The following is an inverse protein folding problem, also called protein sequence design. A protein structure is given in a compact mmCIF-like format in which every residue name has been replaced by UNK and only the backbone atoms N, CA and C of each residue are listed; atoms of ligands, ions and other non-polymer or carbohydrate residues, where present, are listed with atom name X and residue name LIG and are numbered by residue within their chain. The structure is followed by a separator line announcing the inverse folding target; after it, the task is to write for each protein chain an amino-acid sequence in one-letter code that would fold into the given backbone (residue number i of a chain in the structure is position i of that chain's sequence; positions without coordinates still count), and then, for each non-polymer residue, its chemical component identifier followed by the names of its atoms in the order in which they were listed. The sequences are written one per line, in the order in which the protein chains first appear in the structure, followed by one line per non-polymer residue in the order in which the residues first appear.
data_IF_679584493920
#
_entry.id   IF_679584493920
#
_cell.length_a   1.000
_cell.length_b   1.000
_cell.length_c   1.000
_cell.angle_alpha   90.00
_cell.angle_beta   90.00
_cell.angle_gamma   90.00
#
_symmetry.space_group_name_H-M   'P 1'
#
loop_
_entity.id
_entity.type
_entity.pdbx_description
1 polymer ?
#
# COMPACT_ATOMS: atom_id res chain seq x y z
N UNK A 1 1.47 4.56 -21.86
CA UNK A 1 3.29 4.67 -21.51
C UNK A 1 3.91 5.13 -20.32
N UNK A 2 3.18 5.67 -19.29
CA UNK A 2 3.96 6.32 -17.79
C UNK A 2 3.61 5.42 -17.22
N UNK A 3 2.41 4.99 -16.64
CA UNK A 3 1.86 3.90 -15.90
C UNK A 3 3.01 1.99 -16.05
N UNK A 4 3.00 2.01 -17.23
CA UNK A 4 4.28 0.96 -17.92
C UNK A 4 5.68 1.18 -17.40
N UNK A 5 5.87 2.37 -17.75
CA UNK A 5 7.01 2.63 -17.21
C UNK A 5 7.93 2.82 -16.25
N UNK A 6 6.87 2.84 -14.86
CA UNK A 6 6.86 3.28 -13.36
C UNK A 6 5.73 2.09 -12.85
N UNK A 7 5.36 0.55 -12.92
CA UNK A 7 4.18 0.04 -12.30
C UNK A 7 4.37 0.46 -10.73
N UNK A 8 3.51 0.97 -10.28
CA UNK A 8 2.85 1.08 -8.87
C UNK A 8 2.93 -0.16 -8.25
N UNK A 9 4.26 -0.26 -7.03
CA UNK A 9 4.12 -1.69 -6.58
C UNK A 9 4.28 -1.51 -4.97
N UNK A 10 3.34 -2.34 -4.25
CA UNK A 10 4.30 -2.57 -3.32
C UNK A 10 5.63 -2.72 -2.44
N UNK A 11 6.77 -2.05 -1.90
CA UNK A 11 7.85 -2.73 -1.84
C UNK A 11 7.70 -3.55 0.04
N UNK A 12 8.63 -4.41 -0.26
CA UNK A 12 8.60 -5.61 0.95
C UNK A 12 9.87 -5.89 1.08
N UNK A 13 10.21 -6.35 1.76
CA UNK A 13 11.39 -6.84 2.63
C UNK A 13 11.49 -8.48 2.19
N UNK A 14 12.66 -8.85 2.35
CA UNK A 14 12.66 -10.30 1.30
C UNK A 14 12.19 -11.20 2.81
N UNK A 15 12.88 -10.64 3.68
CA UNK A 15 12.23 -11.70 4.99
C UNK A 15 10.79 -11.47 5.46
N UNK A 16 9.78 -10.58 5.34
CA UNK A 16 9.05 -10.77 4.99
C UNK A 16 8.06 -11.13 4.34
N UNK A 17 8.20 -10.87 3.08
CA UNK A 17 7.91 -11.56 2.14
C UNK A 17 8.20 -13.13 2.08
N UNK A 18 9.12 -13.68 2.71
CA UNK A 18 9.40 -15.09 2.85
C UNK A 18 8.52 -15.46 3.59
N UNK A 19 8.31 -14.90 4.84
CA UNK A 19 7.75 -15.41 6.32
C UNK A 19 5.88 -15.70 6.15
N UNK A 20 5.63 -14.25 4.79
CA UNK A 20 4.39 -14.38 4.28
C UNK A 20 3.86 -15.14 2.50
N UNK A 21 5.08 -16.22 2.09
CA UNK A 21 4.92 -17.25 1.17
C UNK A 21 4.86 -15.88 -0.11
N UNK A 22 5.27 -14.58 -0.24
CA UNK A 22 4.83 -13.37 -1.46
C UNK A 22 6.24 -13.43 -2.34
N UNK A 23 6.24 -13.45 -3.26
CA UNK A 23 7.00 -13.49 -4.24
C UNK A 23 7.04 -12.12 -5.08
N UNK A 24 8.09 -11.51 -5.63
CA UNK A 24 8.00 -10.33 -6.11
C UNK A 24 7.06 -10.55 -7.66
N UNK A 25 6.39 -9.76 -8.07
CA UNK A 25 5.35 -9.60 -8.81
C UNK A 25 4.02 -10.01 -8.41
N UNK A 26 3.79 -11.03 -7.52
CA UNK A 26 2.62 -11.61 -6.76
C UNK A 26 1.39 -9.93 -6.34
N UNK A 27 0.52 -10.62 -6.86
CA UNK A 27 -0.50 -9.25 -6.09
C UNK A 27 -0.84 -9.53 -4.85
N UNK A 28 -1.11 -8.75 -4.03
CA UNK A 28 -0.95 -8.78 -2.50
C UNK A 28 -2.25 -7.60 -2.09
N UNK A 29 -2.55 -8.44 -1.25
CA UNK A 29 -3.60 -7.38 -0.27
C UNK A 29 -3.46 -6.82 0.54
N UNK A 30 -3.26 -5.37 0.19
CA UNK A 30 -2.67 -4.50 1.85
C UNK A 30 -3.87 -3.58 2.10
N UNK A 31 -3.84 -3.71 3.56
CA UNK A 31 -5.37 -3.52 3.91
C UNK A 31 -4.90 -3.26 5.72
N UNK A 32 -6.00 -1.91 6.12
CA UNK A 32 -5.72 -1.84 7.66
C UNK A 32 -7.42 -1.63 8.16
N UNK A 33 -7.97 -0.80 8.80
CA UNK A 33 -9.30 -0.47 9.51
C UNK A 33 -10.16 0.55 8.53
N UNK A 34 -8.80 1.49 8.09
CA UNK A 34 -9.28 2.45 6.96
C UNK A 34 -9.72 2.10 5.35
N UNK A 35 -8.96 0.93 5.18
CA UNK A 35 -8.87 0.51 3.99
C UNK A 35 -8.53 -0.51 3.46
N UNK A 36 -9.05 -0.86 2.22
CA UNK A 36 -7.77 -2.05 1.92
C UNK A 36 -7.69 -1.55 0.11
N UNK A 37 -6.48 -2.16 -0.32
CA UNK A 37 -6.07 -2.07 -1.84
C UNK A 37 -5.32 -3.81 -2.31
N UNK A 38 -5.63 -3.81 -3.48
CA UNK A 38 -4.53 -5.15 -4.36
C UNK A 38 -3.79 -4.51 -5.39
N UNK A 39 -2.74 -5.08 -5.32
CA UNK A 39 -1.26 -3.70 -5.60
C UNK A 39 -0.16 -5.09 -5.87
N UNK A 40 0.88 -4.82 -6.94
CA UNK A 40 1.52 -5.84 -7.04
C UNK A 40 3.06 -5.79 -6.07
N UNK A 41 3.58 -6.86 -5.68
CA UNK A 41 4.68 -7.11 -4.72
C UNK A 41 6.42 -6.96 -5.56
N UNK A 42 6.68 -5.56 -4.63
CA UNK A 42 8.17 -5.68 -5.50
C UNK A 42 9.10 -5.98 -4.23
N UNK A 43 9.57 -7.51 -4.06
CA UNK A 43 10.26 -8.13 -3.28
C UNK A 43 11.51 -7.21 -3.32
N UNK A 44 12.05 -6.38 -2.39
CA UNK A 44 13.68 -5.80 -2.49
C UNK A 44 14.24 -5.87 -1.06
N UNK A 45 15.56 -5.57 -1.30
CA UNK A 45 16.52 -5.82 0.43
C UNK A 45 16.77 -3.83 0.66
N UNK A 46 15.97 -3.06 -0.24
CA UNK A 46 16.37 -1.88 -0.16
C UNK A 46 15.50 -1.19 0.69
N UNK A 47 14.44 -1.91 1.29
CA UNK A 47 13.22 -1.63 2.38
C UNK A 47 13.87 -2.37 4.36
N UNK A 48 13.28 -1.80 4.97
CA UNK A 48 13.46 -2.16 6.39
C UNK A 48 12.69 -3.47 6.79
N UNK A 49 13.34 -4.52 6.98
CA UNK A 49 11.93 -5.55 7.62
C UNK A 49 11.61 -5.17 8.63
N UNK A 50 10.13 -5.01 8.49
CA UNK A 50 8.92 -4.83 9.52
C UNK A 50 8.35 -3.28 8.41
N UNK A 51 8.84 -3.37 7.50
CA UNK A 51 8.40 -1.76 7.07
C UNK A 51 7.89 -1.92 4.99
N UNK A 52 6.88 -1.10 4.69
CA UNK A 52 6.54 -1.43 3.83
C UNK A 52 6.14 -0.09 2.72
N UNK A 53 6.39 0.58 1.73
CA UNK A 53 6.60 1.36 1.41
C UNK A 53 5.29 0.98 -0.23
N UNK A 54 5.11 2.44 -0.50
CA UNK A 54 4.07 2.73 -1.75
C UNK A 54 4.37 4.24 -2.27
N UNK A 55 4.74 4.23 -3.50
CA UNK A 55 4.85 5.55 -4.25
C UNK A 55 3.62 6.17 -4.32
N UNK A 56 3.46 7.57 -3.93
CA UNK A 56 2.37 8.99 -3.34
C UNK A 56 1.88 9.20 -5.16
N UNK A 57 0.57 9.47 -5.10
CA UNK A 57 0.49 9.92 -6.33
C UNK A 57 -0.28 9.22 -7.39
N UNK A 58 -1.03 7.91 -7.01
CA UNK A 58 -1.30 6.51 -7.58
C UNK A 58 -2.75 7.55 -7.75
N UNK A 59 -3.47 7.32 -8.98
CA UNK A 59 -5.30 7.36 -8.98
C UNK A 59 -5.90 6.55 -8.02
N UNK A 60 -6.69 6.69 -7.02
CA UNK A 60 -7.69 5.64 -6.47
C UNK A 60 -8.41 5.08 -7.83
N UNK A 61 -8.57 3.47 -7.31
CA UNK A 61 -9.60 2.74 -8.54
C UNK A 61 -10.30 2.00 -7.50
N UNK A 62 -11.35 2.61 -6.61
CA UNK A 62 -11.91 2.22 -6.06
C UNK A 62 -13.50 1.94 -6.38
N UNK A 63 -14.68 1.06 -6.62
CA UNK A 63 -16.07 1.36 -6.38
C UNK A 63 -16.00 1.55 -4.96
N UNK A 64 -16.40 2.74 -4.97
CA UNK A 64 -16.83 3.29 -3.47
C UNK A 64 -17.94 2.55 -2.50
N UNK A 65 -19.04 2.68 -3.51
CA UNK A 65 -20.55 1.92 -3.53
C UNK A 65 -20.68 0.53 -3.07
N UNK A 66 -19.40 -0.41 -3.70
CA UNK A 66 -19.35 -1.97 -4.31
C UNK A 66 -18.33 -2.06 -2.78
N UNK A 67 -17.18 -3.20 -3.74
CA UNK A 67 -16.18 -3.78 -3.06
C UNK A 67 -15.46 -2.87 -1.70
N UNK A 68 -15.35 -1.68 -2.47
CA UNK A 68 -14.42 -0.77 -1.57
C UNK A 68 -12.57 -0.84 -1.91
N UNK A 69 -12.70 -1.77 -2.97
CA UNK A 69 -11.13 -2.44 -2.40
C UNK A 69 -10.53 -1.42 -3.91
N UNK A 70 -9.43 -0.44 -3.38
CA UNK A 70 -8.33 0.37 -4.47
C UNK A 70 -7.17 -0.74 -5.26
N UNK A 71 -7.81 -0.92 -6.80
CA UNK A 71 -7.03 -1.68 -7.81
C UNK A 71 -5.48 -0.52 -8.29
N UNK A 72 -5.55 0.73 -7.95
CA UNK A 72 -4.49 1.80 -8.43
C UNK A 72 -3.28 2.00 -7.84
N UNK A 73 -3.53 1.68 -6.32
CA UNK A 73 -2.11 1.89 -5.70
C UNK A 73 -2.12 2.96 -4.54
N UNK A 74 -3.40 3.61 -4.72
CA UNK A 74 -3.38 5.13 -3.59
C UNK A 74 -3.27 5.07 -2.29
N UNK A 75 -2.07 5.16 -1.74
CA UNK A 75 -1.78 5.00 -0.49
C UNK A 75 -2.82 5.67 0.63
N UNK A 76 -3.65 6.68 0.04
CA UNK A 76 -4.19 7.48 1.07
C UNK A 76 -5.66 6.92 1.03
N UNK A 77 -6.21 5.92 0.51
CA UNK A 77 -7.16 4.61 1.56
C UNK A 77 -6.89 4.03 2.83
N UNK A 78 -5.81 3.94 2.92
CA UNK A 78 -4.96 3.51 3.83
C UNK A 78 -4.91 4.81 5.05
N UNK A 79 -4.85 5.84 4.63
CA UNK A 79 -4.63 6.94 5.94
C UNK A 79 -5.72 7.44 6.97
N UNK A 80 -5.43 7.65 7.81
CA UNK A 80 -6.39 9.13 8.90
C UNK A 80 -6.28 10.07 8.22
N UNK A 81 -7.76 10.25 8.35
CA UNK A 81 -7.88 11.97 7.98
C UNK A 81 -8.30 12.82 9.52
N UNK A 82 -7.41 12.09 10.44
CA UNK A 82 -7.69 13.19 12.05
C UNK A 82 -6.11 13.84 11.45
N UNK A 83 -6.89 15.49 11.56
CA UNK A 83 -5.21 15.93 11.29
C UNK A 83 -5.16 16.16 12.96
N UNK A 84 -3.52 17.04 13.26
CA UNK A 84 -2.91 17.17 14.24
C UNK A 84 -3.62 17.82 15.32
N UNK A 85 -3.87 18.09 16.76
CA UNK A 85 -4.54 18.93 17.44
C UNK A 85 -3.96 20.41 17.56
N UNK A 86 -3.09 21.13 17.24
CA UNK A 86 -2.65 21.93 17.13
C UNK A 86 -2.61 22.89 15.68
N UNK A 87 -1.32 22.65 14.84
CA UNK A 87 -0.89 22.90 13.46
C UNK A 87 -2.21 22.45 12.52
N UNK A 88 -3.13 21.75 12.93
CA UNK A 88 -4.26 20.92 11.95
C UNK A 88 -3.25 20.28 10.69
N UNK A 89 -2.38 19.66 10.57
CA UNK A 89 -1.83 18.88 9.47
C UNK A 89 -2.15 16.86 9.36
N UNK A 90 -1.69 16.80 8.22
CA UNK A 90 -2.03 15.21 8.10
C UNK A 90 -1.43 14.30 8.12
N UNK A 91 -1.83 13.37 8.38
CA UNK A 91 -0.84 12.35 9.32
C UNK A 91 -0.67 11.43 8.11
N UNK A 92 -0.56 11.48 6.67
CA UNK A 92 -0.32 10.59 5.81
C UNK A 92 0.83 9.55 5.83
N UNK A 93 1.85 9.88 6.82
CA UNK A 93 2.98 8.92 7.04
C UNK A 93 2.83 8.20 8.34
N UNK A 94 1.92 8.19 8.99
CA UNK A 94 1.85 7.26 10.34
C UNK A 94 0.48 6.27 9.84
N UNK A 95 0.91 5.37 9.22
CA UNK A 95 -0.27 4.00 9.07
C UNK A 95 0.42 2.33 9.51
N UNK A 96 -0.47 2.11 9.81
CA UNK A 96 -0.24 0.72 10.33
C UNK A 96 -0.88 -0.32 9.38
N UNK A 97 -0.19 -1.53 8.47
CA UNK A 97 -0.95 -2.20 7.50
C UNK A 97 -0.64 -3.36 7.90
N UNK A 98 -1.39 -4.34 7.07
CA UNK A 98 -1.10 -5.64 6.90
C UNK A 98 -0.79 -6.09 5.66
N UNK A 99 0.02 -7.02 5.08
CA UNK A 99 0.18 -7.41 3.95
C UNK A 99 -0.26 -8.97 3.67
N UNK A 100 -0.85 -9.63 2.94
CA UNK A 100 -1.17 -10.73 2.57
C UNK A 100 -1.41 -11.39 1.10
N UNK A 101 -0.53 -12.58 0.75
CA UNK A 101 -0.97 -12.79 -0.66
C UNK A 101 -2.49 -13.25 -0.95
N UNK A 102 -2.82 -12.63 -2.29
CA UNK A 102 -4.06 -13.48 -2.67
C UNK A 102 -3.92 -14.68 -3.20
#
# INVERSE_FOLDING_TARGET
MLQQACPQEVWINPIDAQARGIRHGDTVRVFNNNGEMLIAAKVTPRILPGVTAIGQGAWLKADMFGDRVDHGGSINILTSHRPSPLAKGNPSHSNLVQIEKV
#
